data_IF_969230424089
#
_entry.id   IF_969230424089
#
_cell.length_a   1.000
_cell.length_b   1.000
_cell.length_c   1.000
_cell.angle_alpha   90.00
_cell.angle_beta   90.00
_cell.angle_gamma   90.00
#
_symmetry.space_group_name_H-M   'P 1'
#
loop_
_entity.id
_entity.type
_entity.pdbx_description
1 polymer ?
#
# COMPACT_ATOMS: atom_id res chain seq x y z
N UNK A 1 -0.91 -14.29 -19.21
CA UNK A 1 -0.94 -15.48 -18.11
C UNK A 1 -2.50 -14.57 -16.87
N UNK A 2 -3.13 -15.39 -16.09
CA UNK A 2 -3.82 -14.94 -14.67
C UNK A 2 -2.96 -14.26 -14.05
N UNK A 3 -0.97 -14.85 -13.90
CA UNK A 3 -0.33 -13.59 -13.00
C UNK A 3 0.04 -12.40 -13.09
N UNK A 4 -0.29 -12.47 -15.25
CA UNK A 4 -0.07 -11.05 -15.71
C UNK A 4 -1.03 -9.55 -15.21
N UNK A 5 -2.40 -10.51 -15.20
CA UNK A 5 -3.65 -9.37 -15.16
C UNK A 5 -3.32 -8.96 -13.65
N UNK A 6 -2.77 -10.13 -12.45
CA UNK A 6 -3.05 -9.86 -10.66
C UNK A 6 -1.94 -8.75 -10.52
N UNK A 7 -0.39 -9.02 -11.32
CA UNK A 7 0.50 -8.02 -11.18
C UNK A 7 -0.09 -6.68 -11.61
N UNK A 8 -0.46 -6.15 -12.10
CA UNK A 8 -1.02 -4.94 -13.07
C UNK A 8 -1.79 -4.49 -12.32
N UNK A 9 -3.01 -5.23 -11.11
CA UNK A 9 -3.72 -4.18 -10.86
C UNK A 9 -4.03 -4.19 -9.14
N UNK A 10 -2.50 -4.47 -8.69
CA UNK A 10 -2.20 -4.01 -7.35
C UNK A 10 -3.20 -2.94 -6.74
N UNK A 11 -2.65 -2.15 -7.26
CA UNK A 11 -3.47 -0.90 -5.99
C UNK A 11 -4.58 -0.56 -6.58
N UNK A 12 -5.59 -1.36 -7.48
CA UNK A 12 -6.90 -0.86 -7.92
C UNK A 12 -7.52 -2.44 -7.80
N UNK A 13 -7.65 -3.42 -6.87
CA UNK A 13 -8.70 -4.17 -6.86
C UNK A 13 -10.10 -3.65 -6.77
N UNK A 14 -10.41 -3.18 -7.96
CA UNK A 14 -11.64 -2.27 -7.94
C UNK A 14 -12.54 -2.49 -7.43
N UNK A 15 -13.41 -2.11 -7.01
CA UNK A 15 -14.75 -3.14 -6.09
C UNK A 15 -15.74 -3.50 -7.00
N UNK A 16 -15.78 -2.59 -8.12
CA UNK A 16 -16.41 -3.19 -9.24
C UNK A 16 -15.96 -4.69 -9.34
N UNK A 17 -15.21 -4.86 -9.60
CA UNK A 17 -14.46 -6.50 -9.70
C UNK A 17 -14.93 -7.60 -8.32
N UNK A 18 -15.09 -6.89 -6.96
CA UNK A 18 -15.35 -7.72 -6.64
C UNK A 18 -17.06 -7.51 -6.09
N UNK A 19 -17.60 -6.94 -7.11
CA UNK A 19 -18.66 -6.92 -6.86
C UNK A 19 -19.30 -8.20 -7.99
N UNK A 20 -18.97 -8.06 -9.01
CA UNK A 20 -18.97 -8.83 -10.45
C UNK A 20 -18.52 -9.91 -9.58
N UNK A 21 -17.33 -10.75 -8.96
CA UNK A 21 -16.98 -11.69 -8.55
C UNK A 21 -18.23 -12.06 -7.46
N UNK A 22 -19.23 -11.44 -6.29
CA UNK A 22 -19.79 -12.19 -5.45
C UNK A 22 -21.21 -12.36 -5.85
N UNK A 23 -21.46 -11.14 -6.81
CA UNK A 23 -22.60 -12.17 -8.45
C UNK A 23 -22.68 -13.14 -8.37
N UNK A 24 -20.85 -13.31 -9.09
CA UNK A 24 -21.20 -14.84 -9.35
C UNK A 24 -21.47 -15.81 -8.96
N UNK A 25 -20.79 -15.69 -7.54
CA UNK A 25 -21.01 -16.23 -6.53
C UNK A 25 -22.20 -16.67 -5.88
N UNK A 26 -22.94 -15.77 -5.71
CA UNK A 26 -24.51 -15.75 -5.64
C UNK A 26 -24.98 -16.49 -6.62
N UNK A 27 -24.70 -16.30 -7.28
CA UNK A 27 -25.49 -17.24 -8.69
C UNK A 27 -24.84 -18.78 -8.99
N UNK A 28 -23.65 -19.05 -8.82
CA UNK A 28 -23.52 -20.53 -8.78
C UNK A 28 -23.44 -21.45 -7.23
N UNK A 29 -24.54 -20.72 -6.60
CA UNK A 29 -24.80 -20.94 -5.19
C UNK A 29 -26.21 -21.65 -5.14
N UNK A 30 -27.21 -20.52 -5.84
CA UNK A 30 -28.53 -20.52 -6.47
C UNK A 30 -28.58 -22.18 -7.11
N UNK A 31 -27.64 -22.06 -7.94
CA UNK A 31 -28.00 -23.34 -9.40
C UNK A 31 -27.36 -24.05 -8.31
N UNK A 32 -26.97 -24.27 -7.23
CA UNK A 32 -26.24 -25.55 -6.69
C UNK A 32 -25.01 -26.12 -7.18
N UNK A 33 -24.09 -24.88 -7.82
CA UNK A 33 -23.14 -25.03 -8.45
C UNK A 33 -21.76 -25.07 -7.64
N UNK A 34 -21.39 -26.44 -6.68
CA UNK A 34 -20.44 -26.58 -5.78
C UNK A 34 -19.25 -26.14 -6.60
N UNK A 35 -18.80 -26.88 -7.82
CA UNK A 35 -17.26 -27.09 -8.07
C UNK A 35 -17.58 -25.46 -8.77
N UNK A 36 -18.43 -24.66 -9.23
CA UNK A 36 -17.95 -23.48 -9.74
C UNK A 36 -18.12 -22.18 -8.41
N UNK A 37 -18.59 -22.41 -7.41
CA UNK A 37 -18.34 -21.82 -6.42
C UNK A 37 -17.37 -21.71 -5.60
N UNK A 38 -16.90 -23.64 -5.71
CA UNK A 38 -15.73 -23.65 -4.87
C UNK A 38 -14.48 -22.82 -5.49
N UNK A 39 -14.27 -23.01 -6.86
CA UNK A 39 -13.29 -21.94 -8.06
C UNK A 39 -13.24 -20.42 -7.44
N UNK A 40 -14.45 -20.05 -7.50
CA UNK A 40 -14.64 -18.21 -7.70
C UNK A 40 -14.11 -17.84 -5.61
N UNK A 41 -14.71 -18.76 -4.77
CA UNK A 41 -14.07 -18.66 -3.70
C UNK A 41 -12.61 -18.76 -3.52
N UNK A 42 -12.16 -19.46 -3.80
CA UNK A 42 -10.66 -19.91 -4.16
C UNK A 42 -9.96 -18.38 -4.85
N UNK A 43 -10.36 -17.83 -5.45
CA UNK A 43 -10.26 -16.42 -6.45
C UNK A 43 -10.08 -15.08 -5.76
N UNK A 44 -11.54 -15.40 -4.72
CA UNK A 44 -11.62 -14.49 -3.55
C UNK A 44 -10.56 -14.64 -2.44
N UNK A 45 -9.87 -15.49 -2.06
CA UNK A 45 -9.03 -15.89 -1.25
C UNK A 45 -7.85 -15.27 -1.49
N UNK A 46 -7.26 -15.88 -2.84
CA UNK A 46 -6.40 -15.58 -3.44
C UNK A 46 -6.03 -14.00 -3.63
N UNK A 47 -7.22 -12.87 -4.31
CA UNK A 47 -7.01 -11.78 -4.39
C UNK A 47 -7.38 -10.99 -2.93
N UNK A 48 -7.81 -11.02 -1.49
CA UNK A 48 -8.06 -11.42 -0.39
C UNK A 48 -6.55 -11.01 0.40
N UNK A 49 -5.92 -12.22 0.17
CA UNK A 49 -4.61 -12.22 0.86
C UNK A 49 -3.24 -11.26 0.08
N UNK A 50 -3.16 -10.95 -1.74
CA UNK A 50 -2.83 -9.80 -1.93
C UNK A 50 -2.98 -8.37 -1.43
N UNK A 51 -4.38 -8.13 -0.97
CA UNK A 51 -4.62 -7.17 -1.16
C UNK A 51 -3.99 -7.01 0.61
N UNK A 52 -4.45 -8.03 1.67
CA UNK A 52 -3.50 -8.15 2.77
C UNK A 52 -1.73 -8.11 2.48
N UNK A 53 -1.21 -8.06 1.37
CA UNK A 53 0.25 -8.36 1.33
C UNK A 53 0.54 -6.95 0.46
N UNK A 54 -0.04 -6.55 0.27
CA UNK A 54 0.08 -4.75 0.20
C UNK A 54 0.12 -3.74 1.34
N UNK A 55 1.39 -3.67 1.24
CA UNK A 55 1.58 -2.33 2.03
C UNK A 55 0.57 -1.14 2.60
N UNK A 56 -0.28 -0.37 3.20
CA UNK A 56 -1.15 0.36 3.73
C UNK A 56 -0.03 1.33 3.21
N UNK A 57 -1.38 2.43 2.37
CA UNK A 57 -0.89 3.77 1.07
C UNK A 57 0.00 4.83 2.26
N UNK A 58 0.03 5.06 3.33
CA UNK A 58 1.01 5.49 4.22
C UNK A 58 2.71 4.55 3.99
N UNK A 59 2.30 3.21 4.37
CA UNK A 59 3.54 2.75 4.01
C UNK A 59 4.34 2.72 2.76
N UNK A 60 3.71 2.43 1.66
CA UNK A 60 3.76 2.63 -0.23
C UNK A 60 4.58 4.38 0.14
N UNK A 61 3.70 5.14 0.30
CA UNK A 61 3.95 7.02 0.24
C UNK A 61 5.43 7.09 1.12
N UNK A 62 5.40 6.47 2.01
CA UNK A 62 6.68 6.87 2.78
C UNK A 62 7.98 6.00 1.90
N UNK A 63 7.54 4.35 1.06
CA UNK A 63 8.92 3.66 0.70
C UNK A 63 9.10 4.81 -0.47
N UNK A 64 8.17 5.46 -1.17
CA UNK A 64 8.51 6.03 -2.11
C UNK A 64 8.86 7.30 -2.44
N UNK A 65 8.78 8.16 -1.08
CA UNK A 65 10.16 8.80 -0.52
C UNK A 65 10.78 8.93 0.05
N UNK A 66 11.27 7.88 0.70
CA UNK A 66 12.42 7.13 0.96
C UNK A 66 13.51 6.93 -0.46
N UNK A 67 12.68 6.89 -1.55
CA UNK A 67 13.31 5.72 -2.80
C UNK A 67 13.67 6.83 -3.68
N UNK A 68 12.83 8.57 -3.68
CA UNK A 68 13.05 9.84 -4.30
C UNK A 68 14.39 9.96 -4.69
N UNK A 69 14.75 10.38 -5.72
CA UNK A 69 16.07 11.04 -6.01
C UNK A 69 16.45 12.68 -5.62
N UNK A 70 15.15 13.36 -5.84
CA UNK A 70 15.10 14.61 -5.44
C UNK A 70 14.20 14.92 -4.47
N UNK A 71 14.45 16.37 -3.86
CA UNK A 71 13.51 17.13 -3.00
C UNK A 71 12.25 17.45 -3.54
N UNK A 72 12.56 17.94 -4.78
CA UNK A 72 11.42 18.08 -6.21
C UNK A 72 10.24 17.08 -5.99
N UNK A 73 10.44 15.74 -6.08
CA UNK A 73 10.04 14.88 -6.61
C UNK A 73 9.04 14.11 -4.88
N UNK A 74 9.88 14.47 -3.58
CA UNK A 74 9.20 14.53 -2.59
C UNK A 74 8.29 15.00 -2.35
N UNK A 75 8.60 16.41 -3.06
CA UNK A 75 7.57 17.35 -3.29
C UNK A 75 6.35 16.68 -3.64
N UNK A 76 6.32 16.53 -5.17
CA UNK A 76 5.69 16.34 -5.96
C UNK A 76 4.79 15.13 -5.00
N UNK A 77 4.95 14.03 -4.98
CA UNK A 77 4.68 13.11 -4.15
C UNK A 77 3.56 12.89 -2.92
N UNK A 78 4.08 14.39 -2.15
CA UNK A 78 3.41 14.27 -1.07
C UNK A 78 2.64 15.80 -1.35
N UNK A 79 2.28 16.50 -2.48
CA UNK A 79 1.40 17.12 -2.82
C UNK A 79 0.21 16.05 -3.67
N UNK A 80 0.86 15.01 -4.35
CA UNK A 80 -0.23 13.98 -5.10
C UNK A 80 -1.41 13.17 -3.89
N UNK A 81 -0.77 13.12 -2.57
CA UNK A 81 -1.03 12.33 -1.64
C UNK A 81 -1.38 13.28 -0.32
N UNK A 82 -1.77 14.32 -0.45
CA UNK A 82 -1.86 15.13 0.39
C UNK A 82 -3.33 15.01 1.53
N UNK A 83 -3.88 13.68 1.07
CA UNK A 83 -4.69 13.25 2.08
C UNK A 83 -4.16 11.98 2.82
N UNK A 84 -3.16 11.88 2.55
CA UNK A 84 -2.38 10.82 3.95
C UNK A 84 -1.20 11.52 4.47
N UNK A 85 -0.88 12.81 4.57
CA UNK A 85 -0.54 13.67 5.93
C UNK A 85 -1.30 13.78 6.81
N UNK A 86 -0.59 12.85 7.74
CA UNK A 86 -1.06 12.84 9.15
C UNK A 86 -0.29 12.97 10.21
N UNK A 87 -0.51 13.00 11.75
CA UNK A 87 0.44 13.02 12.96
C UNK A 87 0.91 11.82 12.70
N UNK A 88 -0.65 10.82 12.39
CA UNK A 88 0.03 9.36 12.30
C UNK A 88 1.38 8.71 11.30
N UNK A 89 1.22 9.38 10.29
CA UNK A 89 2.06 9.12 9.21
C UNK A 89 3.43 9.89 9.62
N UNK A 90 3.54 11.00 10.34
CA UNK A 90 5.01 11.09 11.28
C UNK A 90 4.86 9.90 12.75
N UNK A 91 4.32 9.37 13.19
CA UNK A 91 4.65 8.85 14.09
C UNK A 91 4.98 7.13 13.52
N UNK A 92 4.25 6.70 12.49
CA UNK A 92 4.95 6.28 11.47
C UNK A 92 6.72 6.48 11.05
N UNK A 93 6.90 7.18 10.79
CA UNK A 93 8.84 7.69 10.30
C UNK A 93 9.24 7.76 10.83
N UNK A 94 8.83 8.30 12.99
CA UNK A 94 9.78 8.39 14.28
C UNK A 94 9.75 6.62 14.58
N UNK A 95 8.99 5.51 14.42
CA UNK A 95 8.88 4.37 14.29
C UNK A 95 10.00 3.37 13.91
N UNK A 96 10.21 3.95 12.63
CA UNK A 96 10.90 3.54 11.39
C UNK A 96 12.35 3.94 11.49
N UNK A 97 12.59 5.22 12.17
CA UNK A 97 13.76 5.60 12.79
C UNK A 97 14.75 5.12 14.08
N UNK A 98 13.75 5.15 14.69
CA UNK A 98 14.17 4.34 16.12
C UNK A 98 14.65 2.89 15.45
N UNK A 99 14.17 1.59 14.71
CA UNK A 99 14.74 0.80 14.32
C UNK A 99 16.12 0.77 13.59
N UNK A 100 16.09 2.05 12.87
CA UNK A 100 16.98 1.82 12.07
C UNK A 100 18.20 2.52 12.95
N UNK A 101 17.83 3.47 13.72
CA UNK A 101 18.97 3.88 15.11
C UNK A 101 19.37 2.59 15.48
N UNK A 102 18.54 1.93 16.04
CA UNK A 102 18.83 0.58 16.95
C UNK A 102 19.55 -1.06 16.35
N UNK A 103 19.87 -0.40 14.47
CA UNK A 103 20.68 -1.45 14.09
C UNK A 103 21.29 -0.39 12.89
N UNK A 104 22.19 0.37 13.21
CA UNK A 104 23.05 1.21 12.39
C UNK A 104 23.81 0.44 11.22
N UNK A 105 24.41 -0.21 11.47
CA UNK A 105 25.46 -1.09 10.74
C UNK A 105 24.86 -1.52 9.56
N UNK A 106 23.34 -1.81 9.36
CA UNK A 106 22.69 -2.01 8.37
C UNK A 106 22.12 -0.91 7.48
N UNK A 107 22.17 0.26 8.12
CA UNK A 107 21.03 0.99 7.91
C UNK A 107 22.11 2.35 6.82
N UNK A 108 23.07 2.18 6.18
CA UNK A 108 23.61 3.92 5.92
C UNK A 108 23.00 4.39 5.20
N UNK A 109 23.39 5.76 5.63
CA UNK A 109 22.31 7.04 5.27
C UNK A 109 21.33 7.04 5.10
N UNK A 110 20.00 5.66 5.78
CA UNK A 110 18.50 6.06 5.76
C UNK A 110 17.76 6.11 6.44
N UNK A 111 18.46 6.48 8.27
CA UNK A 111 18.25 7.51 8.95
C UNK A 111 17.79 8.70 8.62
N UNK A 112 19.32 9.59 8.02
CA UNK A 112 19.22 10.87 7.37
C UNK A 112 18.28 10.70 6.46
N UNK A 113 18.06 10.23 5.31
CA UNK A 113 16.42 10.17 4.32
C UNK A 113 15.17 10.42 5.22
N UNK A 114 15.16 9.14 6.06
CA UNK A 114 13.98 9.44 7.06
C UNK A 114 13.94 10.66 8.04
N UNK A 115 14.88 10.97 8.72
CA UNK A 115 14.82 12.24 9.09
C UNK A 115 14.28 13.52 7.68
N UNK A 116 14.80 13.76 6.97
CA UNK A 116 14.76 14.64 6.02
C UNK A 116 12.71 14.32 5.58
N UNK A 117 12.40 13.42 4.96
CA UNK A 117 11.12 13.15 5.22
C UNK A 117 9.83 13.57 6.15
N UNK A 118 10.41 12.95 7.08
CA UNK A 118 9.41 13.41 8.71
C UNK A 118 9.75 15.13 8.74
N UNK A 119 10.99 15.82 8.22
CA UNK A 119 10.67 17.38 8.22
C UNK A 119 9.84 17.65 7.08
N UNK A 120 9.98 17.17 6.09
CA UNK A 120 8.77 17.79 4.78
C UNK A 120 7.58 17.40 5.44
N UNK A 121 7.08 16.33 5.76
CA UNK A 121 5.99 16.14 6.37
C UNK A 121 4.97 17.27 7.18
N UNK A 122 5.83 17.53 8.20
CA UNK A 122 5.86 18.59 9.34
C UNK A 122 5.55 19.54 8.91
N UNK A 123 6.38 20.09 8.41
CA UNK A 123 6.44 21.71 7.01
C UNK A 123 5.22 21.34 6.29
N UNK A 124 4.52 20.67 6.02
CA UNK A 124 3.35 20.51 4.87
C UNK A 124 2.06 20.99 6.15
N UNK A 125 2.13 19.76 7.04
CA UNK A 125 1.33 19.68 8.45
C UNK A 125 0.99 21.44 8.84
N UNK A 126 2.39 22.20 9.52
CA UNK A 126 2.26 23.63 10.13
C UNK A 126 1.42 24.51 8.72
N UNK A 127 1.31 24.31 7.67
CA UNK A 127 0.92 25.00 6.70
C UNK A 127 -0.85 25.28 6.58
#
# INVERSE_FOLDING_TARGET
SVETAVNQYGDKIDDAFMYVLSRRMAEAERDNNNEMYRRLSQIQAFIMRQVENQAPPEIQLLTQLVQAESEDEQNQLLDENSDLLSDDLVQVVNMLLDQVRANPDRSDGMAGRLEGVRALIRTRLAK
#
